data_IF_803707953379
#
_entry.id   IF_803707953379
#
_cell.length_a   1.000
_cell.length_b   1.000
_cell.length_c   1.000
_cell.angle_alpha   90.00
_cell.angle_beta   90.00
_cell.angle_gamma   90.00
#
_symmetry.space_group_name_H-M   'P 1'
#
loop_
_entity.id
_entity.type
_entity.pdbx_description
1 polymer ?
#
# COMPACT_ATOMS: atom_id res chain seq x y z
N UNK A 1 -6.50 29.78 -6.84
CA UNK A 1 -5.19 30.14 -7.55
C UNK A 1 -4.03 29.13 -6.98
N UNK A 2 -3.49 29.05 -8.22
CA UNK A 2 -1.97 28.41 -7.61
C UNK A 2 -1.16 29.05 -6.34
N UNK A 3 -0.53 28.40 -5.96
CA UNK A 3 0.33 29.25 -4.67
C UNK A 3 1.15 29.75 -5.57
N UNK A 4 1.77 31.33 -5.52
CA UNK A 4 2.56 31.61 -5.96
C UNK A 4 4.01 30.72 -5.70
N UNK A 5 4.81 30.99 -6.40
CA UNK A 5 6.38 30.22 -6.30
C UNK A 5 7.53 30.85 -5.41
N UNK A 6 8.59 30.74 -4.72
CA UNK A 6 9.07 31.53 -4.14
C UNK A 6 9.47 32.68 -5.26
N UNK A 7 9.79 32.61 -6.31
CA UNK A 7 10.40 33.49 -7.26
C UNK A 7 9.16 34.98 -7.72
N UNK A 8 8.10 34.18 -7.87
CA UNK A 8 7.16 35.10 -7.74
C UNK A 8 6.86 35.83 -6.24
N UNK A 9 6.97 34.98 -5.03
CA UNK A 9 6.64 35.66 -3.76
C UNK A 9 7.60 36.85 -3.85
N UNK A 10 8.65 36.56 -4.06
CA UNK A 10 9.93 37.82 -4.41
C UNK A 10 9.85 38.73 -5.24
N UNK A 11 9.37 38.64 -6.57
CA UNK A 11 8.44 39.28 -7.41
C UNK A 11 9.88 39.11 -8.70
N UNK A 12 10.57 38.11 -8.82
CA UNK A 12 11.55 37.60 -9.55
C UNK A 12 11.24 36.57 -10.76
N UNK A 13 12.30 36.74 -12.02
CA UNK A 13 12.11 35.34 -12.40
C UNK A 13 12.84 34.30 -12.08
N UNK A 14 12.71 32.96 -12.74
CA UNK A 14 13.73 31.69 -12.00
C UNK A 14 15.34 31.99 -12.81
N UNK A 15 15.57 32.89 -13.69
CA UNK A 15 16.92 33.27 -13.54
C UNK A 15 17.58 34.63 -12.80
N UNK A 16 16.86 34.90 -11.74
CA UNK A 16 17.56 35.97 -10.74
C UNK A 16 18.93 35.67 -10.05
N UNK A 17 19.72 36.35 -10.36
CA UNK A 17 21.42 36.39 -9.87
C UNK A 17 20.27 36.49 -8.20
N UNK A 18 21.74 35.64 -7.37
CA UNK A 18 21.74 35.99 -5.98
C UNK A 18 21.66 37.41 -5.41
N UNK A 19 22.28 38.20 -6.08
CA UNK A 19 22.24 39.52 -5.59
C UNK A 19 20.77 39.95 -5.78
N UNK A 20 19.95 40.02 -6.33
CA UNK A 20 18.87 40.31 -7.64
C UNK A 20 17.90 39.62 -6.22
N UNK A 21 17.80 38.51 -5.39
CA UNK A 21 16.98 38.01 -4.48
C UNK A 21 17.52 38.51 -3.40
N UNK A 22 18.55 38.73 -2.32
CA UNK A 22 18.85 40.12 -2.28
C UNK A 22 18.42 41.23 -1.82
N UNK A 23 18.15 42.04 -2.58
CA UNK A 23 17.88 43.27 -3.26
C UNK A 23 16.51 42.91 -3.05
N UNK A 24 15.68 42.15 -3.62
CA UNK A 24 14.44 42.29 -3.46
C UNK A 24 13.36 41.81 -2.05
N UNK A 25 14.41 41.08 -1.11
CA UNK A 25 14.20 40.26 0.23
C UNK A 25 13.75 41.74 0.91
N UNK A 26 15.31 42.17 0.62
CA UNK A 26 15.19 43.95 1.54
C UNK A 26 14.60 44.83 1.30
N UNK A 27 13.73 44.72 0.40
CA UNK A 27 13.05 45.79 -0.11
C UNK A 27 11.45 45.34 0.30
N UNK A 28 10.81 44.17 0.76
CA UNK A 28 9.24 43.35 1.32
C UNK A 28 9.76 43.70 2.61
N UNK A 29 11.00 43.47 3.27
CA UNK A 29 11.30 43.23 4.90
C UNK A 29 11.13 44.83 5.22
N UNK A 30 11.87 45.74 4.63
CA UNK A 30 11.37 47.23 4.94
C UNK A 30 9.93 47.73 4.66
N UNK A 31 9.09 47.05 3.78
CA UNK A 31 7.59 47.46 3.61
C UNK A 31 6.88 46.52 4.51
N UNK A 32 7.20 45.65 5.03
CA UNK A 32 6.30 44.66 5.71
C UNK A 32 6.37 43.90 6.98
N UNK A 33 7.76 44.97 7.38
CA UNK A 33 8.21 44.09 9.05
C UNK A 33 7.36 44.87 10.05
N UNK A 34 6.90 43.49 11.09
CA UNK A 34 5.95 43.50 11.48
C UNK A 34 5.94 44.70 12.96
N UNK A 35 7.38 45.05 13.52
CA UNK A 35 7.16 46.73 14.48
C UNK A 35 7.05 47.68 13.39
N UNK A 36 7.00 47.36 12.01
CA UNK A 36 6.42 49.43 11.25
C UNK A 36 5.17 49.01 10.36
N UNK A 37 4.36 47.80 10.45
CA UNK A 37 2.91 47.04 9.96
C UNK A 37 2.41 46.34 10.86
N UNK A 38 1.66 46.32 12.03
CA UNK A 38 1.43 45.17 12.66
C UNK A 38 0.00 44.58 11.54
N UNK A 39 -0.40 44.94 10.52
CA UNK A 39 -1.53 44.43 9.55
C UNK A 39 -1.46 43.09 9.63
N UNK A 40 -2.20 41.65 9.66
CA UNK A 40 -2.07 40.35 9.66
C UNK A 40 -1.91 40.16 8.17
N UNK A 41 -2.48 40.95 6.81
CA UNK A 41 -1.91 40.83 6.09
C UNK A 41 -0.19 41.06 5.14
N UNK A 42 0.72 41.92 6.22
CA UNK A 42 1.44 41.98 5.85
C UNK A 42 2.84 40.91 6.43
N UNK A 43 2.77 40.81 7.63
CA UNK A 43 3.02 39.42 8.25
C UNK A 43 2.72 38.16 7.35
N UNK A 44 2.06 38.26 6.90
CA UNK A 44 1.69 36.91 6.13
C UNK A 44 3.02 37.06 4.57
N UNK A 45 3.15 38.13 4.23
CA UNK A 45 3.93 38.63 3.07
C UNK A 45 5.27 38.77 3.37
N UNK A 46 5.53 38.91 4.68
CA UNK A 46 7.08 39.10 5.35
C UNK A 46 7.43 37.51 5.26
N UNK A 47 6.27 36.68 6.10
CA UNK A 47 6.61 35.08 6.22
C UNK A 47 6.97 34.53 4.77
N UNK A 48 5.66 34.71 4.12
CA UNK A 48 5.98 33.97 2.44
C UNK A 48 7.47 34.34 2.24
N UNK A 49 8.10 35.43 2.12
CA UNK A 49 8.99 36.02 1.58
C UNK A 49 10.35 35.86 2.03
N UNK A 50 10.78 35.91 3.30
CA UNK A 50 11.33 35.17 4.39
C UNK A 50 11.83 33.52 3.92
N UNK A 51 10.79 33.04 4.17
CA UNK A 51 10.59 31.35 3.78
C UNK A 51 11.02 31.26 2.20
N UNK A 52 10.80 31.62 1.04
CA UNK A 52 11.50 32.12 -0.17
C UNK A 52 12.48 32.79 -0.14
N UNK A 53 13.00 33.64 0.26
CA UNK A 53 14.51 33.81 0.55
C UNK A 53 15.57 33.00 0.80
N UNK A 54 15.22 32.07 2.31
CA UNK A 54 15.83 31.30 2.80
C UNK A 54 16.02 30.06 1.63
N UNK A 55 15.12 29.52 1.21
CA UNK A 55 15.39 28.50 -0.16
C UNK A 55 16.06 28.89 -0.96
N UNK A 56 15.95 30.40 -1.87
CA UNK A 56 16.21 30.93 -2.65
C UNK A 56 18.20 31.31 -2.99
N UNK A 57 18.42 31.66 -1.12
CA UNK A 57 20.04 32.28 -1.08
C UNK A 57 20.98 31.07 -0.93
N UNK A 58 20.58 30.04 -0.63
CA UNK A 58 21.21 29.00 -0.40
C UNK A 58 21.54 28.38 -1.92
N UNK A 59 22.70 28.49 -2.82
CA UNK A 59 22.86 27.86 -3.66
C UNK A 59 22.56 25.76 -3.98
N UNK A 60 22.70 25.57 -2.73
CA UNK A 60 22.20 24.07 -2.85
C UNK A 60 20.31 23.71 -2.65
N UNK A 61 19.90 24.73 -1.87
CA UNK A 61 18.42 24.45 -1.28
C UNK A 61 18.11 24.94 -2.66
N UNK A 62 18.38 25.90 -3.47
CA UNK A 62 17.77 26.75 -4.42
C UNK A 62 17.69 25.52 -5.88
N UNK A 63 19.11 25.05 -6.23
CA UNK A 63 18.88 23.79 -7.18
C UNK A 63 18.11 22.47 -7.10
N UNK A 64 17.59 22.10 -5.79
CA UNK A 64 16.48 21.13 -5.26
C UNK A 64 15.75 21.93 -5.60
N UNK A 65 15.02 22.90 -5.44
CA UNK A 65 13.95 23.53 -5.74
C UNK A 65 13.70 23.95 -6.64
N UNK A 66 14.57 24.29 -7.72
CA UNK A 66 14.83 24.44 -9.41
C UNK A 66 14.45 23.30 -10.29
N UNK A 67 14.51 22.41 -9.42
CA UNK A 67 14.53 20.49 -9.84
C UNK A 67 12.97 20.20 -9.89
N UNK A 68 12.73 20.60 -8.30
CA UNK A 68 11.36 20.10 -8.30
C UNK A 68 10.62 21.19 -8.79
N UNK A 69 10.21 22.31 -9.53
CA UNK A 69 9.63 23.37 -10.16
C UNK A 69 9.96 22.60 -11.63
N UNK A 70 10.81 21.98 -11.89
CA UNK A 70 11.20 21.59 -13.39
C UNK A 70 10.11 20.31 -13.73
N UNK A 71 10.10 18.99 -12.60
CA UNK A 71 9.54 17.87 -12.62
C UNK A 71 8.17 18.14 -12.12
N UNK A 72 7.67 19.07 -11.90
CA UNK A 72 6.36 19.68 -11.73
C UNK A 72 5.50 20.00 -13.11
N UNK A 73 6.45 20.81 -13.51
CA UNK A 73 6.08 21.11 -14.66
C UNK A 73 6.09 20.07 -16.21
N UNK A 74 7.28 19.22 -15.80
CA UNK A 74 7.24 17.82 -16.55
C UNK A 74 5.51 17.38 -16.37
N UNK A 75 5.51 17.00 -15.57
CA UNK A 75 4.46 16.49 -14.75
C UNK A 75 2.85 17.17 -15.13
N UNK A 76 2.80 17.90 -15.34
CA UNK A 76 1.58 18.79 -16.10
C UNK A 76 1.79 18.82 -17.54
N UNK A 77 2.95 19.34 -18.12
CA UNK A 77 2.97 19.18 -19.68
C UNK A 77 2.63 17.44 -19.90
N UNK A 78 2.57 16.17 -19.25
CA UNK A 78 2.28 15.04 -19.50
C UNK A 78 0.74 14.78 -19.12
N UNK A 79 0.25 15.18 -18.55
CA UNK A 79 -1.06 15.41 -17.55
C UNK A 79 -2.23 16.29 -19.26
N UNK A 80 -1.67 17.16 -19.37
CA UNK A 80 -2.16 18.28 -20.99
C UNK A 80 -2.06 17.12 -21.78
N UNK A 81 -0.80 16.39 -21.99
CA UNK A 81 -0.62 16.01 -23.32
C UNK A 81 -1.81 14.49 -22.87
N UNK A 82 -1.79 13.76 -22.28
CA UNK A 82 -2.85 12.76 -21.70
C UNK A 82 -3.98 13.31 -22.39
N UNK A 83 -4.32 13.98 -21.28
CA UNK A 83 -5.85 15.33 -21.65
C UNK A 83 -6.20 15.38 -23.46
N UNK A 84 -5.59 15.76 -23.67
CA UNK A 84 -5.56 16.57 -25.61
C UNK A 84 -5.99 15.23 -26.06
N UNK A 85 -4.85 14.09 -25.73
CA UNK A 85 -4.64 12.79 -26.46
C UNK A 85 -6.30 11.84 -25.97
N UNK A 86 -6.63 12.11 -25.14
CA UNK A 86 -7.98 11.31 -25.15
C UNK A 86 -8.97 12.34 -25.20
N UNK A 87 -8.80 13.32 -25.52
CA UNK A 87 -9.88 14.56 -26.27
C UNK A 87 -9.92 14.51 -27.62
N UNK A 88 -9.32 13.99 -28.20
CA UNK A 88 -8.80 13.76 -29.66
C UNK A 88 -9.59 12.38 -30.34
N UNK A 89 -8.82 11.22 -29.32
CA UNK A 89 -9.50 10.29 -29.25
C UNK A 89 -11.17 9.97 -29.04
N UNK A 90 -11.33 11.36 -28.20
CA UNK A 90 -13.17 11.30 -28.47
C UNK A 90 -13.68 12.18 -29.27
N UNK A 91 -13.11 12.71 -29.90
CA UNK A 91 -13.73 14.11 -31.01
C UNK A 91 -13.26 12.43 -32.29
N UNK A 92 -12.30 11.99 -32.78
CA UNK A 92 -12.36 10.82 -33.92
C UNK A 92 -13.15 9.99 -33.27
N UNK A 93 -13.90 9.36 -32.38
CA UNK A 93 -15.16 8.52 -32.01
C UNK A 93 -16.09 8.92 -32.47
N UNK A 94 -16.37 9.95 -32.19
CA UNK A 94 -17.91 11.48 -32.24
C UNK A 94 -17.56 11.32 -33.77
N UNK A 95 -16.48 11.62 -34.74
CA UNK A 95 -16.35 12.18 -35.69
C UNK A 95 -16.86 10.40 -36.58
N UNK A 96 -15.97 9.31 -36.44
CA UNK A 96 -16.65 8.28 -36.79
C UNK A 96 -18.00 7.25 -36.19
N UNK A 97 -18.48 7.73 -35.24
CA UNK A 97 -20.10 7.51 -35.01
C UNK A 97 -20.49 8.16 -36.06
N UNK A 98 -20.34 9.56 -36.43
CA UNK A 98 -21.53 10.44 -37.15
C UNK A 98 -20.91 10.03 -38.83
N UNK A 99 -19.54 9.74 -38.70
CA UNK A 99 -19.30 9.53 -40.40
C UNK A 99 -20.47 7.68 -40.33
N UNK A 100 -20.40 7.10 -39.16
CA UNK A 100 -21.47 5.72 -39.53
C UNK A 100 -23.10 6.30 -39.28
N UNK A 101 -23.23 7.40 -39.20
CA UNK A 101 -24.89 7.60 -39.46
C UNK A 101 -25.22 8.50 -40.83
N UNK A 102 -24.07 8.99 -41.52
CA UNK A 102 -24.17 9.32 -42.75
C UNK A 102 -25.05 8.84 -43.69
N UNK A 103 -26.19 8.93 -44.28
CA UNK A 103 -26.65 7.80 -45.22
C UNK A 103 -25.81 7.04 -46.59
N UNK A 104 -25.75 5.84 -46.70
CA UNK A 104 -24.76 5.43 -47.70
C UNK A 104 -24.96 6.35 -49.12
N UNK A 105 -24.21 6.25 -49.85
CA UNK A 105 -24.84 6.36 -51.64
C UNK A 105 -25.34 4.79 -51.68
N UNK A 106 -26.47 5.21 -52.12
CA UNK A 106 -27.49 3.80 -52.57
C UNK A 106 -26.72 2.55 -53.14
N UNK A 107 -26.37 1.86 -52.41
CA UNK A 107 -25.56 0.40 -53.36
C UNK A 107 -26.45 -0.21 -52.82
N UNK A 108 -26.25 -1.83 -53.06
CA UNK A 108 -27.11 -2.65 -52.67
C UNK A 108 -27.52 -3.11 -51.12
N UNK A 109 -28.64 -3.10 -50.96
CA UNK A 109 -29.08 -3.35 -49.63
C UNK A 109 -28.48 -4.12 -48.71
N UNK A 110 -27.98 -3.66 -48.02
CA UNK A 110 -27.29 -4.66 -46.29
C UNK A 110 -28.68 -5.59 -46.40
N UNK A 111 -27.44 -6.32 -45.62
CA UNK A 111 -27.87 -8.22 -45.72
C UNK A 111 -28.86 -8.49 -44.42
N UNK A 112 -29.97 -9.01 -44.42
CA UNK A 112 -31.04 -9.02 -43.53
C UNK A 112 -30.18 -9.36 -42.01
N UNK A 113 -31.01 -8.42 -41.22
CA UNK A 113 -30.23 -8.55 -40.11
C UNK A 113 -30.89 -9.61 -39.34
N UNK A 114 -29.54 -11.11 -38.81
CA UNK A 114 -29.64 -12.35 -38.06
C UNK A 114 -30.95 -12.13 -37.22
N UNK A 115 -31.65 -12.98 -37.09
CA UNK A 115 -32.74 -13.11 -35.85
C UNK A 115 -31.88 -13.22 -34.60
N UNK A 116 -32.35 -12.73 -33.53
CA UNK A 116 -31.54 -12.64 -32.13
C UNK A 116 -31.45 -14.43 -32.09
N UNK A 117 -32.89 -15.06 -32.15
CA UNK A 117 -32.58 -16.76 -31.99
C UNK A 117 -31.77 -17.25 -32.27
N UNK A 118 -31.43 -17.09 -33.87
CA UNK A 118 -30.30 -17.77 -34.86
C UNK A 118 -28.85 -16.80 -34.38
N UNK A 119 -28.74 -15.90 -33.56
CA UNK A 119 -27.31 -15.33 -33.12
C UNK A 119 -26.91 -16.53 -31.47
N UNK A 120 -28.69 -16.29 -31.04
CA UNK A 120 -27.68 -17.57 -30.05
C UNK A 120 -27.39 -18.63 -30.60
N UNK A 121 -28.12 -19.63 -31.05
CA UNK A 121 -27.66 -20.85 -31.77
C UNK A 121 -26.47 -20.97 -32.27
N UNK A 122 -25.74 -19.86 -32.86
CA UNK A 122 -24.63 -19.53 -33.43
C UNK A 122 -23.64 -19.25 -32.15
N UNK A 123 -24.08 -18.63 -31.34
CA UNK A 123 -22.69 -18.03 -30.36
C UNK A 123 -22.37 -19.87 -29.39
N UNK A 124 -23.79 -20.42 -28.91
CA UNK A 124 -23.46 -21.61 -28.31
C UNK A 124 -22.81 -22.44 -29.32
N UNK A 125 -23.05 -22.88 -30.81
CA UNK A 125 -22.24 -23.55 -31.59
C UNK A 125 -20.64 -23.18 -31.40
N UNK A 126 -20.41 -21.55 -31.66
CA UNK A 126 -19.39 -21.12 -31.44
C UNK A 126 -18.27 -21.70 -30.45
N UNK A 127 -18.69 -21.73 -29.09
CA UNK A 127 -18.47 -22.06 -27.88
C UNK A 127 -17.94 -23.53 -27.78
N UNK A 128 -19.36 -24.74 -27.97
CA UNK A 128 -19.29 -26.07 -28.13
C UNK A 128 -18.47 -26.63 -29.27
N UNK A 129 -17.84 -25.85 -30.20
CA UNK A 129 -16.96 -26.23 -31.51
C UNK A 129 -15.64 -25.77 -31.05
N UNK A 130 -15.28 -24.64 -30.10
CA UNK A 130 -13.82 -24.53 -29.27
C UNK A 130 -13.24 -23.10 -29.68
N UNK A 131 -14.60 -22.53 -30.36
CA UNK A 131 -13.95 -21.03 -31.50
C UNK A 131 -14.17 -20.11 -30.37
N UNK A 132 -13.57 -19.87 -29.62
CA UNK A 132 -13.66 -19.44 -28.05
C UNK A 132 -13.07 -17.63 -28.78
N UNK A 133 -12.66 -16.71 -29.55
CA UNK A 133 -12.35 -16.13 -30.24
C UNK A 133 -13.45 -15.10 -30.59
N UNK A 134 -13.95 -16.30 -31.61
CA UNK A 134 -15.41 -15.66 -32.43
C UNK A 134 -16.41 -15.90 -31.44
N UNK A 135 -16.73 -16.72 -30.30
CA UNK A 135 -17.83 -17.13 -29.58
C UNK A 135 -17.74 -15.57 -28.79
N UNK A 136 -16.28 -14.93 -27.69
CA UNK A 136 -16.17 -13.77 -26.77
C UNK A 136 -16.81 -12.85 -28.33
N UNK A 137 -16.48 -12.78 -29.55
CA UNK A 137 -16.96 -11.24 -30.37
C UNK A 137 -18.42 -11.33 -30.63
N UNK A 138 -18.71 -12.53 -30.55
CA UNK A 138 -20.15 -12.44 -30.98
C UNK A 138 -21.11 -12.26 -29.75
N UNK A 139 -20.54 -12.42 -28.53
CA UNK A 139 -21.09 -12.22 -27.21
C UNK A 139 -21.07 -11.04 -27.33
N UNK A 140 -19.98 -10.15 -27.50
CA UNK A 140 -19.98 -8.57 -27.06
C UNK A 140 -21.15 -7.64 -28.24
N UNK A 141 -20.95 -8.51 -29.40
CA UNK A 141 -22.35 -8.08 -30.88
C UNK A 141 -23.27 -8.48 -30.32
N UNK A 142 -24.00 -9.36 -29.42
CA UNK A 142 -25.29 -9.56 -29.05
C UNK A 142 -25.26 -8.52 -27.88
N UNK A 143 -24.77 -8.23 -26.81
CA UNK A 143 -24.97 -7.53 -25.78
C UNK A 143 -24.76 -6.23 -26.09
N UNK A 144 -24.18 -5.55 -27.17
CA UNK A 144 -24.32 -4.01 -27.46
C UNK A 144 -25.90 -4.01 -28.18
N UNK A 145 -26.50 -5.12 -28.57
CA UNK A 145 -27.86 -5.44 -29.70
C UNK A 145 -28.70 -5.11 -28.10
N UNK A 146 -28.54 -6.51 -26.86
CA UNK A 146 -29.54 -6.50 -25.93
C UNK A 146 -28.33 -6.53 -24.59
N UNK A 147 -28.22 -5.83 -23.80
CA UNK A 147 -27.61 -5.66 -22.83
C UNK A 147 -27.90 -6.88 -21.42
N UNK A 148 -29.26 -7.11 -21.66
CA UNK A 148 -30.07 -7.91 -20.75
C UNK A 148 -30.34 -9.75 -21.10
N UNK A 149 -29.17 -9.83 -22.20
CA UNK A 149 -28.73 -11.10 -22.47
C UNK A 149 -28.35 -11.83 -21.46
N UNK A 150 -28.70 -13.33 -20.77
CA UNK A 150 -28.23 -13.95 -20.23
C UNK A 150 -27.44 -14.76 -20.48
N UNK A 151 -27.37 -15.42 -21.88
CA UNK A 151 -26.65 -16.16 -22.72
C UNK A 151 -25.31 -15.94 -22.76
N UNK A 152 -25.31 -14.42 -23.55
CA UNK A 152 -23.98 -13.85 -23.35
C UNK A 152 -23.16 -13.95 -22.40
N UNK A 153 -23.63 -13.46 -21.11
CA UNK A 153 -23.00 -13.56 -20.23
C UNK A 153 -22.65 -14.64 -19.37
N UNK A 154 -23.42 -15.53 -19.58
CA UNK A 154 -22.97 -17.39 -19.21
C UNK A 154 -22.07 -17.48 -20.30
N UNK A 155 -22.13 -17.38 -21.52
CA UNK A 155 -20.89 -17.96 -22.08
C UNK A 155 -19.15 -17.51 -22.24
N UNK A 156 -19.01 -15.62 -21.60
CA UNK A 156 -18.56 -14.90 -21.62
C UNK A 156 -17.78 -15.51 -19.96
N UNK A 157 -18.65 -16.08 -19.14
CA UNK A 157 -18.20 -16.43 -17.84
C UNK A 157 -17.58 -18.26 -18.14
N UNK A 158 -17.75 -18.87 -19.19
CA UNK A 158 -17.30 -20.24 -19.23
C UNK A 158 -16.18 -19.56 -19.89
N UNK A 159 -16.40 -19.03 -20.76
CA UNK A 159 -14.78 -18.00 -21.14
C UNK A 159 -13.58 -18.14 -20.66
N UNK A 160 -13.77 -17.03 -19.66
CA UNK A 160 -13.23 -16.53 -18.66
C UNK A 160 -12.72 -17.98 -17.44
N UNK A 161 -13.32 -18.68 -17.61
CA UNK A 161 -13.13 -20.29 -16.58
C UNK A 161 -12.32 -20.73 -17.16
N UNK A 162 -12.52 -21.24 -18.69
CA UNK A 162 -11.12 -21.97 -19.29
C UNK A 162 -9.83 -21.28 -19.09
N UNK A 163 -9.90 -19.66 -19.58
CA UNK A 163 -8.95 -19.00 -19.37
C UNK A 163 -8.20 -19.20 -17.83
N UNK A 164 -8.62 -20.33 -16.77
CA UNK A 164 -8.25 -19.75 -15.35
C UNK A 164 -9.02 -18.43 -14.73
N UNK A 165 -9.48 -17.29 -14.99
CA UNK A 165 -9.71 -15.99 -14.51
C UNK A 165 -10.77 -16.44 -13.63
N UNK A 166 -11.02 -16.96 -12.63
CA UNK A 166 -12.14 -17.66 -12.00
C UNK A 166 -12.90 -16.44 -11.20
N UNK A 167 -12.19 -15.68 -11.09
CA UNK A 167 -13.16 -14.37 -10.47
C UNK A 167 -14.09 -13.18 -11.47
N UNK A 168 -13.51 -13.68 -12.86
CA UNK A 168 -14.01 -12.72 -13.86
C UNK A 168 -15.19 -13.52 -14.41
N UNK A 169 -14.87 -15.30 -14.30
CA UNK A 169 -16.13 -15.79 -14.59
C UNK A 169 -16.91 -15.67 -13.26
N UNK A 170 -16.34 -15.46 -12.30
CA UNK A 170 -17.63 -16.00 -10.98
C UNK A 170 -18.64 -14.49 -11.57
N UNK A 171 -18.22 -13.58 -11.83
CA UNK A 171 -18.77 -11.86 -12.10
C UNK A 171 -19.44 -12.09 -13.16
N UNK A 172 -19.28 -12.38 -14.89
CA UNK A 172 -19.70 -12.77 -15.86
C UNK A 172 -21.45 -14.16 -14.86
N UNK A 173 -21.08 -15.17 -14.91
CA UNK A 173 -22.43 -15.58 -14.32
C UNK A 173 -23.01 -14.68 -12.71
N UNK A 174 -22.53 -14.20 -12.11
CA UNK A 174 -23.29 -13.34 -11.38
C UNK A 174 -24.59 -12.04 -12.38
N UNK A 175 -23.66 -11.62 -13.10
CA UNK A 175 -24.74 -11.04 -14.42
C UNK A 175 -25.77 -11.58 -14.99
N UNK A 176 -25.30 -13.42 -15.40
CA UNK A 176 -26.42 -14.39 -16.04
C UNK A 176 -27.48 -14.43 -15.03
N UNK A 177 -27.37 -14.85 -14.02
CA UNK A 177 -28.30 -14.70 -12.48
C UNK A 177 -29.23 -13.64 -12.30
N UNK A 178 -28.54 -12.33 -12.49
CA UNK A 178 -29.29 -11.41 -12.11
C UNK A 178 -30.29 -11.55 -13.56
N UNK A 179 -29.99 -11.43 -14.56
CA UNK A 179 -30.98 -11.09 -16.08
C UNK A 179 -31.46 -12.74 -16.20
N UNK A 180 -31.53 -13.88 -15.81
CA UNK A 180 -32.34 -14.71 -15.51
C UNK A 180 -32.26 -15.59 -14.23
N UNK A 181 -32.77 -15.22 -12.88
CA UNK A 181 -32.79 -15.76 -11.94
C UNK A 181 -33.27 -17.11 -11.70
N UNK A 182 -33.90 -17.49 -13.12
CA UNK A 182 -35.00 -18.82 -13.15
C UNK A 182 -34.17 -19.86 -13.49
N UNK A 183 -32.91 -19.70 -14.01
CA UNK A 183 -32.08 -20.83 -14.79
C UNK A 183 -31.13 -21.44 -13.90
N UNK A 184 -31.52 -22.78 -13.35
CA UNK A 184 -30.61 -23.01 -12.58
C UNK A 184 -29.10 -23.32 -13.07
N UNK A 185 -28.80 -23.67 -14.36
CA UNK A 185 -27.39 -23.75 -14.94
C UNK A 185 -26.44 -22.58 -14.61
N UNK A 186 -26.88 -21.14 -14.51
CA UNK A 186 -26.28 -20.75 -13.95
C UNK A 186 -26.02 -20.02 -12.95
N UNK A 187 -26.61 -20.86 -11.35
CA UNK A 187 -26.12 -20.94 -10.65
C UNK A 187 -25.19 -22.00 -10.17
N UNK A 188 -25.74 -22.84 -10.56
CA UNK A 188 -24.82 -24.14 -10.35
C UNK A 188 -23.51 -23.86 -11.11
N UNK A 189 -23.20 -23.27 -12.28
CA UNK A 189 -22.20 -22.68 -12.90
C UNK A 189 -20.95 -21.77 -11.75
N UNK A 190 -22.15 -20.70 -11.49
CA UNK A 190 -21.81 -19.70 -10.32
C UNK A 190 -21.26 -20.32 -9.23
N UNK A 191 -21.48 -21.20 -8.48
CA UNK A 191 -21.25 -22.22 -7.09
C UNK A 191 -20.15 -22.88 -7.49
N UNK A 192 -19.70 -23.29 -8.41
CA UNK A 192 -18.77 -24.43 -9.28
C UNK A 192 -17.45 -23.66 -9.50
N UNK A 193 -17.49 -22.18 -9.65
CA UNK A 193 -16.33 -21.20 -9.79
C UNK A 193 -16.08 -20.98 -8.75
N UNK A 194 -17.14 -20.38 -7.48
CA UNK A 194 -16.69 -19.49 -6.59
C UNK A 194 -16.22 -20.53 -5.70
N UNK A 195 -16.58 -21.86 -5.34
CA UNK A 195 -15.71 -23.12 -4.46
C UNK A 195 -14.03 -22.93 -4.97
N UNK A 196 -13.81 -22.81 -6.51
CA UNK A 196 -12.29 -22.91 -6.70
C UNK A 196 -12.29 -21.57 -6.81
N UNK A 197 -12.44 -20.30 -6.55
CA UNK A 197 -12.44 -19.10 -6.12
C UNK A 197 -11.16 -19.47 -4.55
N UNK A 198 -12.83 -20.10 -4.01
CA UNK A 198 -12.28 -19.97 -2.66
C UNK A 198 -11.15 -21.21 -2.28
N UNK A 199 -10.67 -22.20 -3.02
CA UNK A 199 -9.78 -23.04 -2.44
C UNK A 199 -8.95 -23.03 -3.61
N UNK A 200 -8.02 -22.46 -3.08
CA UNK A 200 -6.35 -22.24 -4.40
C UNK A 200 -6.05 -23.71 -5.19
N UNK A 201 -5.54 -23.62 -5.96
CA UNK A 201 -5.26 -24.76 -7.20
C UNK A 201 -4.45 -26.02 -6.28
N UNK A 202 -4.57 -26.04 -4.86
CA UNK A 202 -4.02 -27.52 -3.75
C UNK A 202 -4.84 -27.52 -3.56
N UNK A 203 -5.98 -27.25 -3.59
CA UNK A 203 -7.42 -27.56 -2.85
C UNK A 203 -7.71 -26.78 -1.59
N UNK A 204 -7.06 -26.38 -1.08
CA UNK A 204 -6.51 -25.55 0.11
C UNK A 204 -7.84 -24.56 0.05
N UNK A 205 -8.32 -24.16 1.58
CA UNK A 205 -9.31 -23.05 1.68
C UNK A 205 -8.46 -21.72 1.72
N UNK A 206 -8.45 -20.89 0.56
CA UNK A 206 -7.56 -19.30 0.46
C UNK A 206 -8.85 -19.02 1.94
N UNK A 207 -8.02 -18.51 3.08
CA UNK A 207 -8.40 -18.02 4.15
C UNK A 207 -7.79 -16.54 3.16
N UNK A 208 -8.80 -15.47 3.76
CA UNK A 208 -8.58 -14.23 3.67
C UNK A 208 -7.57 -13.22 4.60
N UNK A 209 -6.71 -12.32 3.78
CA UNK A 209 -5.32 -12.38 4.25
C UNK A 209 -5.60 -11.32 5.48
N UNK A 210 -6.74 -11.10 5.54
CA UNK A 210 -6.91 -10.09 7.05
C UNK A 210 -7.46 -11.03 8.27
N UNK A 211 -7.88 -12.22 7.81
CA UNK A 211 -8.17 -13.42 8.77
C UNK A 211 -6.72 -14.03 9.06
N UNK A 212 -5.55 -14.57 8.58
CA UNK A 212 -4.61 -15.02 7.96
C UNK A 212 -3.83 -14.01 9.86
N UNK A 213 -3.63 -12.69 9.23
CA UNK A 213 -3.37 -11.68 10.27
C UNK A 213 -3.80 -11.77 11.31
N UNK A 214 -5.28 -11.54 11.64
CA UNK A 214 -6.23 -11.96 12.81
C UNK A 214 -5.25 -13.41 14.08
N UNK A 215 -5.11 -14.51 12.79
CA UNK A 215 -5.13 -15.44 13.54
C UNK A 215 -3.29 -15.64 14.28
N UNK A 216 -2.68 -14.74 13.16
CA UNK A 216 -1.50 -14.90 13.56
C UNK A 216 -0.73 -13.86 14.78
N UNK A 217 -1.99 -12.64 14.63
CA UNK A 217 -1.91 -11.97 16.13
C UNK A 217 -2.56 -12.40 17.68
N UNK A 218 -3.36 -13.03 17.24
CA UNK A 218 -3.80 -13.92 18.38
C UNK A 218 -2.80 -14.73 19.18
N UNK A 219 -2.84 -15.71 17.71
CA UNK A 219 -1.30 -16.26 18.64
C UNK A 219 -0.19 -16.09 19.18
N UNK A 220 0.37 -14.62 18.44
CA UNK A 220 1.35 -13.85 19.14
C UNK A 220 0.92 -13.60 20.26
N UNK A 221 -0.12 -12.68 21.07
CA UNK A 221 -0.60 -12.41 21.99
C UNK A 221 -0.95 -13.60 23.19
N UNK A 222 -0.96 -14.49 22.84
CA UNK A 222 -0.81 -15.90 23.53
C UNK A 222 0.20 -16.31 23.79
N UNK A 223 1.49 -15.97 23.26
CA UNK A 223 2.78 -16.35 23.37
C UNK A 223 3.40 -15.09 24.37
N UNK A 224 3.09 -14.04 23.95
CA UNK A 224 3.63 -13.17 25.14
C UNK A 224 2.85 -12.98 26.39
N UNK A 225 1.26 -13.67 26.57
CA UNK A 225 0.99 -13.91 27.82
C UNK A 225 1.31 -14.92 28.30
N UNK A 226 1.96 -15.82 28.29
CA UNK A 226 2.32 -17.14 28.74
C UNK A 226 3.71 -16.65 28.95
N UNK A 227 4.92 -16.28 28.34
CA UNK A 227 6.06 -15.28 28.58
C UNK A 227 5.97 -14.79 29.63
N UNK A 228 4.95 -13.68 29.72
CA UNK A 228 4.60 -13.27 31.09
C UNK A 228 4.01 -13.69 32.32
N UNK A 229 3.02 -14.92 32.24
CA UNK A 229 2.98 -15.76 33.29
C UNK A 229 4.30 -16.57 33.69
N UNK A 230 5.18 -16.49 33.20
CA UNK A 230 6.31 -17.51 33.25
C UNK A 230 7.05 -16.52 33.94
N UNK A 231 7.00 -15.15 33.60
CA UNK A 231 7.88 -14.39 34.66
C UNK A 231 7.44 -14.46 35.97
N UNK A 232 6.28 -14.16 36.01
CA UNK A 232 5.46 -14.13 37.33
C UNK A 232 5.45 -15.42 38.32
N UNK A 233 5.65 -16.54 37.52
CA UNK A 233 6.11 -17.90 37.93
C UNK A 233 7.10 -18.67 38.56
N UNK A 234 8.12 -18.52 37.58
CA UNK A 234 9.44 -18.60 37.78
C UNK A 234 10.81 -17.90 38.33
N UNK A 235 10.85 -18.67 39.70
CA UNK A 235 12.02 -17.88 40.56
C UNK A 235 13.15 -17.69 39.90
N UNK A 236 13.45 -17.04 39.33
CA UNK A 236 14.94 -16.79 38.78
C UNK A 236 16.34 -16.46 39.02
N UNK A 237 17.35 -16.42 38.93
CA UNK A 237 18.46 -15.60 39.69
C UNK A 237 19.18 -14.35 38.75
N UNK A 238 19.35 -13.38 38.78
CA UNK A 238 20.24 -12.53 37.84
C UNK A 238 21.25 -13.08 37.84
N UNK A 239 22.02 -12.87 36.43
CA UNK A 239 22.78 -13.40 35.99
C UNK A 239 24.01 -12.23 35.20
N UNK A 240 23.65 -10.91 35.13
CA UNK A 240 24.20 -10.33 34.77
C UNK A 240 24.35 -8.56 35.80
N UNK A 241 25.13 -9.78 37.01
CA UNK A 241 25.11 -8.51 38.36
C UNK A 241 26.29 -7.84 38.19
N UNK A 242 27.18 -7.53 36.84
CA UNK A 242 28.30 -6.76 37.00
C UNK A 242 27.93 -5.64 36.16
N UNK A 243 26.29 -5.41 35.61
CA UNK A 243 26.01 -4.35 34.74
C UNK A 243 24.92 -3.55 34.87
N UNK A 244 25.00 -2.11 35.52
CA UNK A 244 23.90 -1.62 36.48
C UNK A 244 22.46 -1.67 35.42
N UNK A 245 22.89 -1.56 33.71
CA UNK A 245 21.76 -1.15 33.04
C UNK A 245 20.69 -2.93 33.50
N UNK A 246 21.50 -4.03 33.70
CA UNK A 246 20.25 -5.29 33.19
C UNK A 246 20.83 -6.05 34.55
N UNK A 247 20.98 -6.10 35.38
CA UNK A 247 21.86 -6.09 36.51
C UNK A 247 20.88 -7.28 37.52
N UNK A 248 19.46 -6.90 37.23
CA UNK A 248 17.90 -7.82 37.52
C UNK A 248 17.50 -8.47 36.88
N UNK A 249 18.48 -8.86 35.22
CA UNK A 249 18.13 -9.63 34.22
C UNK A 249 18.44 -11.06 34.01
N UNK A 250 17.36 -12.05 34.11
CA UNK A 250 17.04 -13.64 34.27
C UNK A 250 17.72 -13.91 32.84
N UNK A 251 17.94 -15.56 32.83
CA UNK A 251 18.21 -16.04 31.48
C UNK A 251 16.63 -16.40 31.11
N UNK A 252 15.77 -16.26 31.81
CA UNK A 252 14.52 -16.67 31.27
C UNK A 252 13.56 -15.09 30.86
N UNK A 253 14.04 -14.52 31.46
CA UNK A 253 13.60 -13.19 31.00
C UNK A 253 14.45 -13.08 29.13
N UNK A 254 15.55 -12.97 29.38
CA UNK A 254 16.15 -12.63 27.91
C UNK A 254 15.91 -13.82 26.80
N UNK A 255 15.87 -15.12 27.08
CA UNK A 255 15.24 -16.17 26.38
C UNK A 255 13.73 -15.81 25.87
N UNK A 256 13.01 -15.66 26.57
CA UNK A 256 11.35 -15.12 26.44
C UNK A 256 11.21 -13.58 26.09
N UNK A 257 12.29 -12.76 25.75
CA UNK A 257 12.40 -11.06 25.22
C UNK A 257 12.70 -11.93 23.76
N UNK A 258 13.47 -12.59 23.43
CA UNK A 258 14.40 -13.11 22.20
C UNK A 258 12.94 -13.84 21.45
N UNK A 259 12.04 -15.22 21.82
CA UNK A 259 11.28 -15.60 21.54
C UNK A 259 10.45 -15.17 21.18
N UNK A 260 9.77 -14.30 22.23
CA UNK A 260 8.53 -13.50 21.95
C UNK A 260 8.86 -12.17 20.41
N UNK A 261 10.14 -11.85 20.38
CA UNK A 261 10.44 -11.39 19.57
C UNK A 261 10.52 -12.51 17.84
N UNK A 262 11.22 -13.51 18.01
CA UNK A 262 11.14 -14.26 17.06
C UNK A 262 9.39 -15.04 16.28
N UNK A 263 8.15 -14.95 17.51
CA UNK A 263 7.25 -15.37 17.43
C UNK A 263 6.27 -13.82 16.64
N UNK A 264 7.07 -12.55 17.29
CA UNK A 264 6.65 -11.29 16.21
C UNK A 264 7.00 -11.28 15.16
N UNK A 265 7.71 -11.85 14.99
CA UNK A 265 8.61 -11.24 12.99
C UNK A 265 8.19 -13.42 12.72
N UNK A 266 7.78 -14.05 12.98
CA UNK A 266 7.19 -15.35 12.17
C UNK A 266 5.80 -14.97 12.29
N UNK A 267 4.37 -14.49 12.93
CA UNK A 267 3.69 -14.61 12.85
C UNK A 267 3.25 -13.58 12.00
N UNK A 268 3.84 -12.39 12.02
CA UNK A 268 3.81 -10.72 11.16
C UNK A 268 3.94 -11.83 9.81
N UNK A 269 4.96 -12.03 9.66
CA UNK A 269 5.14 -13.22 8.43
C UNK A 269 4.11 -13.92 7.95
N UNK A 270 3.89 -14.80 8.60
CA UNK A 270 2.55 -15.67 8.13
C UNK A 270 1.57 -15.28 7.61
N UNK A 271 0.84 -14.19 8.95
CA UNK A 271 -0.29 -13.12 8.63
C UNK A 271 0.28 -12.22 7.31
N UNK A 272 0.89 -12.12 6.38
CA UNK A 272 1.09 -11.28 5.41
C UNK A 272 1.18 -9.90 5.83
N UNK A 273 1.43 -9.88 7.36
CA UNK A 273 1.51 -8.17 8.23
C UNK A 273 3.07 -7.57 7.76
N UNK A 274 3.67 -8.54 7.54
CA UNK A 274 4.79 -8.01 7.01
C UNK A 274 5.37 -8.46 5.15
N UNK A 275 5.67 -6.97 4.07
CA UNK A 275 6.06 -7.34 3.47
C UNK A 275 7.45 -8.00 3.51
N UNK A 276 7.89 -8.18 1.90
CA UNK A 276 9.35 -8.87 2.23
C UNK A 276 10.23 -7.31 2.14
N UNK A 277 10.55 -7.13 3.27
CA UNK A 277 11.50 -6.27 4.11
C UNK A 277 12.17 -5.71 2.97
N UNK A 278 11.45 -3.99 2.65
CA UNK A 278 11.74 -3.65 1.12
C UNK A 278 13.22 -3.14 0.70
N UNK A 279 14.23 -3.94 1.03
CA UNK A 279 15.41 -3.95 1.48
C UNK A 279 16.76 -5.16 1.02
N UNK A 280 16.28 -5.87 0.25
CA UNK A 280 17.38 -6.96 -0.61
C UNK A 280 17.36 -6.64 -1.76
N UNK A 281 15.90 -6.58 -2.74
CA UNK A 281 16.00 -6.36 -3.71
C UNK A 281 16.21 -5.55 -4.94
N UNK A 282 16.67 -4.54 -4.19
CA UNK A 282 17.45 -3.57 -5.11
C UNK A 282 18.50 -2.86 -4.56
N UNK A 283 19.71 -3.70 -3.68
CA UNK A 283 20.85 -3.11 -2.99
C UNK A 283 21.03 -2.15 -2.41
N UNK A 284 19.53 -1.62 -1.63
CA UNK A 284 19.25 -0.57 -1.13
C UNK A 284 19.08 -0.94 0.59
N UNK A 285 19.38 -0.66 1.69
CA UNK A 285 19.02 -1.03 3.08
C UNK A 285 18.00 -0.30 2.90
N UNK A 286 16.35 -1.12 3.19
CA UNK A 286 15.49 -0.46 3.91
C UNK A 286 14.92 -0.31 5.43
N UNK A 287 14.33 0.86 5.69
CA UNK A 287 13.90 1.63 6.70
C UNK A 287 13.95 0.19 8.04
N UNK A 288 13.58 -1.08 7.94
CA UNK A 288 13.45 -1.63 8.97
C UNK A 288 14.52 -2.63 9.54
N UNK A 289 15.32 -2.57 8.00
CA UNK A 289 16.77 -3.08 7.90
C UNK A 289 17.72 -2.03 9.07
N UNK A 290 17.63 -0.73 8.31
CA UNK A 290 18.57 0.08 8.82
C UNK A 290 18.46 0.94 10.07
N UNK A 291 16.58 0.48 10.58
CA UNK A 291 16.37 1.05 12.35
C UNK A 291 16.85 -0.47 13.05
N UNK A 292 17.17 -1.48 12.55
CA UNK A 292 17.64 -2.60 12.91
C UNK A 292 18.87 -2.27 14.03
N UNK A 293 19.91 -1.63 12.79
CA UNK A 293 21.09 -1.31 13.63
C UNK A 293 20.81 -0.34 14.58
N UNK A 294 19.66 0.92 14.35
CA UNK A 294 19.92 1.27 15.78
C UNK A 294 19.19 1.02 17.16
N UNK A 295 18.30 0.11 16.96
CA UNK A 295 17.44 -0.75 18.06
C UNK A 295 18.31 -1.80 18.64
N UNK A 296 19.45 -1.96 17.93
CA UNK A 296 20.66 -3.18 18.78
C UNK A 296 21.14 -2.34 20.02
N UNK A 297 21.16 -1.02 19.52
CA UNK A 297 22.08 0.28 20.56
C UNK A 297 20.57 0.18 21.84
N UNK A 298 19.31 0.70 20.88
CA UNK A 298 18.30 1.34 21.87
C UNK A 298 17.46 1.65 20.92
N UNK A 299 16.33 0.31 21.62
CA UNK A 299 14.62 0.58 20.17
C UNK A 299 13.81 1.66 20.85
N UNK A 300 14.33 2.12 21.87
CA UNK A 300 13.09 3.61 22.44
C UNK A 300 13.64 4.19 21.45
N UNK A 301 15.17 4.47 20.56
CA UNK A 301 15.29 5.81 19.83
C UNK A 301 15.35 5.04 18.93
N UNK A 302 15.20 4.00 18.39
CA UNK A 302 14.91 3.17 16.66
C UNK A 302 13.36 3.93 16.92
N UNK A 303 12.56 3.69 17.85
CA UNK A 303 11.03 4.11 17.41
C UNK A 303 11.01 5.28 17.30
N UNK A 304 11.77 6.52 18.44
CA UNK A 304 11.57 7.87 17.94
C UNK A 304 12.27 8.40 16.54
N UNK A 305 13.24 8.10 16.27
CA UNK A 305 13.85 7.82 14.80
C UNK A 305 12.87 7.80 13.52
N UNK A 306 11.92 6.36 13.38
CA UNK A 306 11.22 6.43 12.73
C UNK A 306 10.01 6.96 12.82
N UNK A 307 9.31 7.53 13.95
CA UNK A 307 8.37 8.48 14.27
C UNK A 307 8.73 9.81 13.39
N UNK A 308 9.95 10.52 13.73
CA UNK A 308 10.58 11.45 13.09
C UNK A 308 10.56 11.33 11.63
N UNK A 309 11.26 10.65 11.36
CA UNK A 309 11.23 9.73 9.49
C UNK A 309 9.85 9.64 8.90
N UNK A 310 8.86 9.43 9.71
CA UNK A 310 7.64 9.20 9.23
C UNK A 310 6.85 10.63 9.08
N UNK A 311 6.98 11.59 9.78
CA UNK A 311 6.59 12.84 10.02
C UNK A 311 7.27 13.81 9.19
N UNK A 312 8.34 13.65 8.76
CA UNK A 312 9.29 14.18 7.43
C UNK A 312 8.77 13.89 6.35
N UNK A 313 8.78 12.37 6.26
CA UNK A 313 8.47 12.00 5.03
C UNK A 313 7.25 11.81 4.46
N UNK A 314 5.92 12.32 5.41
CA UNK A 314 5.03 12.08 5.34
C UNK A 314 4.00 10.90 5.07
N UNK A 315 4.99 10.07 6.05
CA UNK A 315 4.27 8.49 5.63
C UNK A 315 4.82 7.50 6.36
N UNK A 316 3.84 6.22 6.77
CA UNK A 316 5.23 5.17 7.78
C UNK A 316 4.76 4.09 6.42
N UNK A 317 5.94 3.48 6.53
CA UNK A 317 6.03 2.20 6.43
C UNK A 317 5.01 1.19 7.15
N UNK A 318 3.78 0.42 6.59
CA UNK A 318 3.23 -0.39 7.37
C UNK A 318 3.92 -1.52 8.03
N UNK A 319 4.74 -2.47 7.12
CA UNK A 319 5.18 -3.38 7.51
C UNK A 319 6.12 -2.99 8.74
N UNK A 320 7.04 -1.86 8.49
CA UNK A 320 7.81 -1.45 9.76
C UNK A 320 7.28 -1.00 11.16
N UNK A 321 6.04 -0.62 10.97
CA UNK A 321 5.42 0.02 11.72
C UNK A 321 4.58 -1.15 12.82
N UNK A 322 4.28 -1.77 11.85
CA UNK A 322 3.56 -3.61 12.73
C UNK A 322 4.77 -4.44 13.70
N UNK A 323 5.98 -4.59 12.82
CA UNK A 323 7.18 -4.65 13.88
C UNK A 323 6.99 -4.02 14.65
N UNK A 324 7.34 -3.03 14.80
CA UNK A 324 7.38 -1.42 15.96
C UNK A 324 6.59 -2.29 17.30
N UNK A 325 5.63 -2.21 16.71
CA UNK A 325 4.46 -1.91 17.59
C UNK A 325 4.25 -3.43 18.06
N UNK A 326 4.68 -4.49 17.39
CA UNK A 326 4.32 -5.90 18.21
C UNK A 326 5.80 -6.27 18.64
N UNK A 327 6.82 -5.58 18.89
CA UNK A 327 8.05 -5.77 19.81
C UNK A 327 7.74 -4.75 21.03
N UNK A 328 7.00 -3.32 21.02
CA UNK A 328 6.52 -2.79 22.11
C UNK A 328 5.50 -3.30 22.61
N UNK A 329 4.48 -3.96 22.27
CA UNK A 329 3.53 -5.01 22.34
C UNK A 329 4.18 -6.45 23.62
N UNK A 330 5.21 -6.71 23.19
CA UNK A 330 5.89 -7.86 24.01
C UNK A 330 6.50 -7.14 24.83
N UNK A 331 7.17 -6.51 24.97
CA UNK A 331 8.10 -5.85 25.76
C UNK A 331 7.28 -4.91 27.01
N UNK A 332 6.31 -5.19 26.52
CA UNK A 332 5.07 -4.04 28.26
C UNK A 332 4.64 -5.38 28.30
N UNK A 333 4.30 -6.42 27.54
CA UNK A 333 3.85 -7.55 28.37
C UNK A 333 5.01 -8.44 29.47
N UNK A 334 6.00 -8.19 28.65
CA UNK A 334 7.18 -8.74 29.90
C UNK A 334 7.46 -7.95 31.04
N UNK A 335 7.33 -6.69 30.76
CA UNK A 335 7.51 -5.56 32.08
C UNK A 335 6.66 -5.30 32.97
N UNK A 336 5.53 -6.12 32.71
CA UNK A 336 4.14 -6.38 33.27
C UNK A 336 4.55 -7.62 33.92
N UNK A 337 4.53 -8.56 33.10
CA UNK A 337 4.89 -9.94 34.27
C UNK A 337 6.51 -9.77 35.45
N UNK A 338 7.15 -9.37 34.74
CA UNK A 338 8.52 -8.89 35.60
C UNK A 338 7.48 -8.30 36.86
N UNK A 339 6.82 -6.97 36.38
CA UNK A 339 6.73 -5.95 38.19
C UNK A 339 5.40 -6.89 38.95
N UNK A 340 4.72 -7.85 38.56
CA UNK A 340 3.94 -8.59 38.87
C UNK A 340 4.57 -9.98 39.48
N UNK A 341 5.76 -10.73 39.28
CA UNK A 341 7.03 -11.09 39.75
C UNK A 341 7.50 -10.75 40.35
N UNK A 342 7.68 -12.59 41.52
CA UNK A 342 8.67 -12.26 42.89
C UNK A 342 10.07 -12.25 42.70
N UNK A 343 10.67 -12.12 41.02
CA UNK A 343 12.30 -11.88 40.95
C UNK A 343 12.74 -11.05 40.83
N UNK A 344 12.14 -10.13 41.44
CA UNK A 344 12.89 -8.45 41.70
C UNK A 344 13.10 -8.19 40.71
N UNK A 345 12.60 -8.63 39.03
CA UNK A 345 12.99 -8.02 37.91
C UNK A 345 12.54 -6.74 37.97
N UNK A 346 13.47 -5.46 37.82
CA UNK A 346 13.45 -4.10 37.63
C UNK A 346 12.33 -3.84 36.04
N UNK A 347 10.78 -3.46 36.04
CA UNK A 347 10.47 -3.31 35.00
C UNK A 347 10.71 -2.21 33.90
N UNK A 348 11.37 -1.18 34.43
CA UNK A 348 11.92 0.01 33.80
C UNK A 348 12.95 -0.34 32.91
N UNK A 349 14.23 -1.30 33.60
CA UNK A 349 15.00 -1.99 32.48
C UNK A 349 14.30 -2.58 31.38
N UNK A 350 12.98 -3.32 31.72
CA UNK A 350 12.85 -4.26 30.23
C UNK A 350 12.10 -3.46 29.84
N UNK A 351 11.48 -2.42 29.35
CA UNK A 351 10.70 -1.38 28.69
C UNK A 351 11.71 -0.41 28.05
N UNK A 352 13.29 -0.42 28.63
CA UNK A 352 14.30 0.63 27.95
C UNK A 352 14.75 0.04 27.23
N UNK A 353 15.59 -1.59 27.60
CA UNK A 353 15.95 -2.30 26.88
C UNK A 353 15.80 -3.66 26.06
N UNK A 354 14.40 -4.18 26.78
CA UNK A 354 14.14 -5.25 26.28
C UNK A 354 13.70 -5.72 24.50
N UNK A 355 12.99 -4.61 24.23
CA UNK A 355 12.93 -4.11 22.83
C UNK A 355 14.11 -4.28 21.96
N UNK A 356 15.26 -4.59 22.73
CA UNK A 356 16.88 -4.49 21.64
C UNK A 356 16.33 -5.88 21.43
N UNK A 357 16.45 -6.82 22.37
CA UNK A 357 16.69 -8.19 22.02
C UNK A 357 15.42 -8.61 21.15
N UNK A 358 14.25 -8.28 21.58
CA UNK A 358 13.07 -8.37 20.99
C UNK A 358 12.92 -8.07 19.56
N UNK A 359 13.30 -7.04 18.69
CA UNK A 359 13.12 -6.69 17.48
C UNK A 359 14.20 -7.29 17.27
N UNK A 360 15.97 -7.62 17.26
CA UNK A 360 16.81 -8.66 16.73
C UNK A 360 15.78 -10.01 16.70
N UNK A 361 15.38 -10.64 17.44
CA UNK A 361 13.95 -12.26 17.15
C UNK A 361 13.21 -11.79 16.40
N UNK A 362 12.51 -10.54 16.35
CA UNK A 362 11.45 -9.99 15.10
C UNK A 362 12.22 -10.46 13.75
N UNK A 363 13.44 -9.61 13.60
CA UNK A 363 14.18 -10.04 12.36
C UNK A 363 14.64 -11.50 11.83
N UNK A 364 14.45 -12.10 12.93
CA UNK A 364 15.38 -13.66 12.95
C UNK A 364 13.77 -14.07 12.37
N UNK A 365 13.18 -14.43 13.37
CA UNK A 365 11.63 -14.85 13.30
C UNK A 365 11.10 -14.98 11.89
N UNK A 366 11.16 -13.44 11.29
CA UNK A 366 10.71 -13.38 9.80
C UNK A 366 11.78 -13.72 8.95
N UNK A 367 12.89 -13.44 9.09
CA UNK A 367 13.78 -14.15 7.91
C UNK A 367 13.33 -16.12 7.69
N UNK A 368 13.66 -16.33 8.55
CA UNK A 368 13.48 -18.12 8.49
C UNK A 368 11.74 -18.27 8.18
N UNK A 369 10.55 -17.24 9.00
CA UNK A 369 8.98 -17.76 8.18
C UNK A 369 8.91 -17.22 6.93
N UNK A 370 9.77 -16.26 6.22
CA UNK A 370 10.05 -16.01 4.44
C UNK A 370 10.53 -16.93 4.07
N UNK A 371 12.14 -18.22 4.51
CA UNK A 371 12.97 -18.44 3.46
C UNK A 371 11.25 -19.75 3.84
N UNK A 372 11.05 -20.15 4.54
CA UNK A 372 9.85 -21.64 4.26
C UNK A 372 8.46 -21.05 3.27
N UNK A 373 8.21 -19.71 3.35
CA UNK A 373 7.83 -19.25 1.69
C UNK A 373 7.84 -19.72 0.59
N UNK A 374 8.98 -19.72 0.44
CA UNK A 374 9.40 -19.54 -0.84
C UNK A 374 10.39 -21.21 -1.47
N UNK A 375 10.25 -21.93 -0.57
CA UNK A 375 10.87 -23.06 -0.79
C UNK A 375 9.71 -24.23 -1.07
N UNK A 376 8.61 -24.20 -1.02
CA UNK A 376 7.54 -24.11 -1.83
C UNK A 376 6.78 -24.05 -3.34
#
# INVERSE_FOLDING_TARGET
MARPNHYETLGLRSSATEGEIKAAYRKIVLRHHPDRNPDPASTRIFMAATEAYDVLVDPDARRGYDQGLANEARRAAERQAEENRARAAESRARAARAASTAPPPRGPTAPPRTPMPTQLARLSMLFSRGLYAEAEKLADEILVRDPRQPLAYAVKGDLARQRGKLEEAARQYSLAIQMDPRNPTYLQRYEQVLMRVQTGPDGKLRMDPNERLTLASLAFAIVCLLAAVFLVWSPERPVFSGLDIVATWTVGLVAMLFLCGVFAGACLSVGEGLDRLDAYAAGRIGPTVALGLVSVVSFPAAVVLYLLLGLIQRGFNLSTTRLMVAVAVAVAFLAGGAALGRGGIEPFSVLLWGGNLAYLGGLCGWAVADSLRYST
#
